data_IF_458193393560
#
_entry.id   IF_458193393560
#
_cell.length_a   1.000
_cell.length_b   1.000
_cell.length_c   1.000
_cell.angle_alpha   90.00
_cell.angle_beta   90.00
_cell.angle_gamma   90.00
#
_symmetry.space_group_name_H-M   'P 1'
#
loop_
_entity.id
_entity.type
_entity.pdbx_description
1 polymer ?
#
# COMPACT_ATOMS: atom_id res chain seq x y z
N UNK A 1 40.24 -18.31 -62.95
CA UNK A 1 40.08 -17.30 -62.26
C UNK A 1 39.39 -17.24 -60.64
N UNK A 2 39.64 -17.43 -59.91
CA UNK A 2 39.44 -18.03 -58.69
C UNK A 2 38.33 -17.24 -57.65
N UNK A 3 36.96 -16.76 -57.60
CA UNK A 3 36.21 -16.10 -56.58
C UNK A 3 36.07 -16.46 -55.15
N UNK A 4 37.04 -16.20 -53.99
CA UNK A 4 36.96 -16.78 -52.43
C UNK A 4 35.21 -15.85 -51.90
N UNK A 5 34.49 -16.67 -51.32
CA UNK A 5 33.47 -16.20 -50.65
C UNK A 5 33.89 -16.20 -48.91
N UNK A 6 34.32 -14.79 -49.00
CA UNK A 6 34.38 -14.76 -47.46
C UNK A 6 32.78 -14.82 -46.61
N UNK A 7 32.88 -15.60 -45.79
CA UNK A 7 31.65 -15.58 -45.12
C UNK A 7 32.07 -15.01 -43.64
N UNK A 8 30.83 -13.89 -43.79
CA UNK A 8 30.33 -13.23 -42.30
C UNK A 8 30.09 -13.77 -41.42
N UNK A 9 30.88 -13.91 -40.53
CA UNK A 9 30.12 -14.53 -39.10
C UNK A 9 29.46 -13.64 -38.50
N UNK A 10 28.13 -13.06 -38.49
CA UNK A 10 27.66 -12.55 -37.62
C UNK A 10 27.91 -13.09 -36.32
N UNK A 11 27.86 -12.53 -35.27
CA UNK A 11 28.13 -12.61 -33.62
C UNK A 11 26.99 -12.13 -33.16
N UNK A 12 26.04 -12.92 -32.37
CA UNK A 12 24.68 -12.52 -32.16
C UNK A 12 24.94 -11.34 -31.08
N UNK A 13 24.67 -10.16 -30.70
CA UNK A 13 24.71 -9.07 -30.26
C UNK A 13 24.48 -9.95 -28.63
N UNK A 14 25.07 -9.96 -27.39
CA UNK A 14 24.76 -9.92 -25.82
C UNK A 14 23.29 -9.60 -25.91
N UNK A 15 22.58 -9.79 -25.30
CA UNK A 15 21.69 -9.00 -24.77
C UNK A 15 22.34 -8.54 -23.52
N UNK A 16 21.88 -7.24 -23.55
CA UNK A 16 22.41 -6.99 -22.17
C UNK A 16 21.16 -7.49 -21.30
N UNK A 17 21.19 -8.14 -19.97
CA UNK A 17 20.28 -8.57 -19.19
C UNK A 17 19.94 -6.96 -18.38
N UNK A 18 19.02 -6.69 -18.99
CA UNK A 18 18.35 -5.77 -17.72
C UNK A 18 18.73 -6.00 -16.55
N UNK A 19 19.54 -4.97 -15.86
CA UNK A 19 19.12 -4.74 -14.57
C UNK A 19 18.38 -5.10 -13.64
N UNK A 20 18.07 -5.72 -12.48
CA UNK A 20 16.76 -5.95 -11.63
C UNK A 20 16.31 -4.22 -11.17
N UNK A 21 15.42 -3.69 -11.02
CA UNK A 21 15.27 -2.73 -10.70
C UNK A 21 15.30 -2.59 -9.12
N UNK A 22 16.04 -1.81 -8.89
CA UNK A 22 16.86 -1.37 -7.93
C UNK A 22 15.42 -1.24 -6.93
N UNK A 23 15.69 -1.47 -5.72
CA UNK A 23 14.47 -1.01 -4.78
C UNK A 23 14.78 0.14 -3.90
N UNK A 24 13.95 0.70 -4.03
CA UNK A 24 13.97 1.93 -3.47
C UNK A 24 12.60 2.09 -2.33
N UNK A 25 13.29 2.66 -1.10
CA UNK A 25 12.01 2.74 -0.10
C UNK A 25 12.04 4.63 0.07
N UNK A 26 11.01 4.77 -0.27
CA UNK A 26 10.74 6.18 0.18
C UNK A 26 9.81 6.37 1.56
N UNK A 27 9.94 7.72 2.70
CA UNK A 27 9.16 7.66 3.43
C UNK A 27 9.00 8.90 3.25
N UNK A 28 7.97 9.58 3.95
CA UNK A 28 7.90 10.29 4.88
C UNK A 28 7.51 10.78 6.07
N UNK A 29 8.42 12.15 6.57
CA UNK A 29 8.80 12.33 7.83
C UNK A 29 8.91 13.51 8.30
N UNK A 30 8.65 13.99 9.84
CA UNK A 30 8.82 15.22 10.14
C UNK A 30 10.42 15.60 10.29
N UNK A 31 10.61 16.71 9.98
CA UNK A 31 11.61 17.58 10.23
C UNK A 31 11.01 18.89 11.32
N UNK A 32 11.01 18.76 12.49
CA UNK A 32 10.70 19.64 13.72
C UNK A 32 9.48 19.45 12.83
N UNK A 33 9.01 20.66 12.85
CA UNK A 33 7.15 20.72 11.93
C UNK A 33 6.99 21.05 10.82
N UNK A 34 8.31 20.27 10.30
CA UNK A 34 7.81 20.44 8.62
C UNK A 34 7.81 19.34 8.45
N UNK A 35 6.94 18.35 7.38
CA UNK A 35 6.81 17.26 6.38
C UNK A 35 8.13 17.75 5.73
N UNK A 36 8.99 16.64 5.59
CA UNK A 36 9.78 16.21 4.17
C UNK A 36 9.67 14.70 3.89
N UNK A 37 10.18 14.31 2.56
CA UNK A 37 10.53 13.26 1.93
C UNK A 37 11.89 12.62 1.80
N UNK A 38 12.15 10.89 2.01
CA UNK A 38 13.27 10.83 1.87
C UNK A 38 13.94 9.69 1.35
N UNK A 39 14.72 9.01 1.02
CA UNK A 39 15.30 7.39 1.07
C UNK A 39 15.49 7.06 1.89
N UNK A 40 14.95 5.91 2.56
CA UNK A 40 15.70 5.30 3.68
C UNK A 40 16.01 4.17 2.70
N UNK A 41 17.71 3.77 3.71
CA UNK A 41 18.48 2.98 3.44
C UNK A 41 19.17 2.54 4.65
N UNK A 42 19.08 1.37 5.33
CA UNK A 42 19.12 0.78 6.56
C UNK A 42 18.34 1.74 7.61
N UNK A 43 18.62 2.35 8.26
CA UNK A 43 18.91 3.40 9.32
C UNK A 43 18.96 5.31 9.27
N UNK A 44 18.81 5.01 8.01
CA UNK A 44 19.75 6.52 7.26
C UNK A 44 18.70 6.78 6.41
N UNK A 45 18.29 8.38 6.63
CA UNK A 45 17.35 8.95 5.62
C UNK A 45 17.84 9.75 4.94
N UNK A 46 17.51 10.08 3.83
CA UNK A 46 18.09 10.56 2.73
C UNK A 46 17.26 11.82 2.47
N UNK A 47 17.49 13.15 2.59
CA UNK A 47 16.31 14.19 2.56
C UNK A 47 15.96 14.24 0.95
N UNK A 48 14.84 14.06 0.55
CA UNK A 48 14.80 15.10 -0.70
C UNK A 48 13.78 16.03 -0.86
N UNK A 49 14.41 16.99 -1.79
CA UNK A 49 13.16 17.61 -2.17
C UNK A 49 12.49 17.50 -3.04
N UNK A 50 10.99 17.89 -2.69
CA UNK A 50 10.04 17.76 -3.63
C UNK A 50 9.44 16.38 -3.09
N UNK A 51 8.22 16.03 -4.20
CA UNK A 51 7.22 14.58 -3.92
C UNK A 51 8.25 13.43 -4.58
N UNK A 52 8.09 12.45 -4.21
CA UNK A 52 8.97 11.22 -4.93
C UNK A 52 7.93 11.12 -6.52
N UNK A 53 6.54 11.72 -6.53
CA UNK A 53 5.80 11.63 -7.68
C UNK A 53 6.66 12.39 -8.71
N UNK A 54 7.11 13.16 -8.37
CA UNK A 54 7.44 14.69 -9.53
C UNK A 54 9.06 15.25 -9.19
N UNK A 55 9.55 14.13 -9.93
CA UNK A 55 11.60 13.64 -10.26
C UNK A 55 12.33 14.66 -9.22
N UNK A 56 12.26 14.30 -7.95
CA UNK A 56 12.72 14.55 -6.19
C UNK A 56 14.44 14.60 -6.83
N UNK A 57 14.37 15.98 -5.85
CA UNK A 57 16.43 15.62 -5.97
C UNK A 57 16.76 15.99 -4.83
N UNK A 58 17.89 15.45 -4.13
CA UNK A 58 18.66 15.44 -3.00
C UNK A 58 18.77 16.37 -2.57
N UNK A 59 18.78 16.39 -1.06
CA UNK A 59 18.99 18.30 -0.36
C UNK A 59 20.64 17.92 -0.03
N UNK A 60 21.13 16.78 0.50
CA UNK A 60 22.15 16.73 0.73
C UNK A 60 22.39 16.30 2.01
N UNK A 61 20.92 16.94 3.00
CA UNK A 61 20.73 16.27 4.17
C UNK A 61 20.47 14.68 4.57
N UNK A 62 20.85 14.65 5.61
CA UNK A 62 20.70 13.13 6.06
C UNK A 62 20.22 13.20 7.22
N UNK A 63 19.02 12.36 7.96
CA UNK A 63 18.81 12.31 9.22
C UNK A 63 18.70 10.47 9.57
N UNK A 64 19.01 10.27 10.77
CA UNK A 64 18.90 9.20 11.94
C UNK A 64 16.89 9.00 11.82
N UNK A 65 16.72 7.40 11.46
CA UNK A 65 15.35 6.88 11.33
C UNK A 65 14.94 7.16 12.85
N UNK A 66 15.94 7.08 13.63
CA UNK A 66 14.92 7.24 15.34
C UNK A 66 15.05 8.48 15.69
N UNK A 67 15.56 9.77 14.75
CA UNK A 67 15.57 10.87 15.06
C UNK A 67 14.58 11.53 14.90
N UNK A 68 13.67 11.26 13.91
CA UNK A 68 12.26 11.49 13.47
C UNK A 68 10.93 10.84 13.88
N UNK A 69 9.73 11.43 13.18
CA UNK A 69 8.78 11.16 13.46
C UNK A 69 7.96 10.63 11.39
N UNK A 70 8.05 9.04 11.58
CA UNK A 70 7.22 8.95 10.26
C UNK A 70 5.89 9.56 10.18
N UNK A 71 5.74 9.72 9.01
CA UNK A 71 4.13 10.06 9.12
C UNK A 71 3.69 9.11 7.43
N UNK A 72 2.60 8.87 7.62
CA UNK A 72 1.94 8.14 5.47
C UNK A 72 2.52 8.47 4.97
N UNK A 73 2.77 7.60 3.95
CA UNK A 73 4.14 7.96 3.51
C UNK A 73 3.70 8.97 2.14
N UNK A 74 2.61 9.24 1.82
CA UNK A 74 2.24 10.29 0.34
C UNK A 74 0.96 10.76 0.96
N UNK A 75 0.66 11.88 0.33
CA UNK A 75 -0.66 12.69 0.17
C UNK A 75 -1.62 12.19 -0.65
N UNK A 76 -2.43 11.46 -0.46
CA UNK A 76 -3.40 11.17 -1.58
C UNK A 76 -4.38 12.51 -2.15
N UNK A 77 -4.97 12.47 -2.83
CA UNK A 77 -6.05 13.01 -3.21
C UNK A 77 -7.42 12.21 -2.99
N UNK A 78 -7.50 10.85 -3.22
CA UNK A 78 -8.44 10.11 -2.68
C UNK A 78 -7.59 8.53 -2.51
N UNK A 79 -8.52 7.68 -1.58
CA UNK A 79 -8.08 6.20 -1.16
C UNK A 79 -9.28 5.31 -1.70
N UNK A 80 -8.89 4.38 -2.22
CA UNK A 80 -10.35 3.57 -2.97
C UNK A 80 -9.43 2.24 -1.93
N UNK A 81 -10.71 1.40 -1.72
CA UNK A 81 -10.30 -0.02 -0.79
C UNK A 81 -11.56 -0.91 -1.33
N UNK A 82 -10.92 -2.17 -1.81
CA UNK A 82 -11.01 -3.36 -2.39
C UNK A 82 -11.70 -4.23 -1.13
N UNK A 83 -13.39 -4.44 -1.41
CA UNK A 83 -13.66 -5.80 -0.72
C UNK A 83 -13.80 -6.97 -1.58
N UNK A 84 -13.75 -7.67 -0.47
CA UNK A 84 -13.64 -9.18 -0.81
C UNK A 84 -12.54 -9.67 -1.87
N UNK A 85 -11.40 -9.09 -1.92
CA UNK A 85 -10.86 -9.73 -3.07
C UNK A 85 -9.64 -10.87 -2.18
N UNK A 86 -9.59 -11.61 -1.13
CA UNK A 86 -9.36 -12.96 -0.94
C UNK A 86 -10.16 -14.00 -0.85
N UNK A 87 -9.82 -15.18 -1.49
CA UNK A 87 -11.08 -16.37 -0.80
C UNK A 87 -11.31 -16.58 0.47
N UNK A 88 -10.04 -16.58 0.92
CA UNK A 88 -10.43 -16.95 2.55
C UNK A 88 -10.68 -16.33 3.63
N UNK A 89 -11.42 -14.81 2.64
CA UNK A 89 -12.30 -14.06 3.72
C UNK A 89 -13.50 -14.06 3.16
N UNK A 90 -14.07 -14.48 1.94
CA UNK A 90 -15.38 -14.75 1.33
C UNK A 90 -16.20 -15.59 2.28
N UNK A 91 -15.81 -16.28 3.48
CA UNK A 91 -16.62 -17.43 3.78
C UNK A 91 -17.26 -18.14 2.86
N UNK A 92 -18.71 -18.26 2.75
CA UNK A 92 -19.63 -19.24 1.91
C UNK A 92 -20.11 -18.50 0.59
N UNK A 93 -19.30 -16.82 0.49
CA UNK A 93 -19.62 -16.31 -0.79
C UNK A 93 -18.89 -16.59 -1.95
N UNK A 94 -19.74 -16.48 -3.00
CA UNK A 94 -19.59 -16.71 -4.35
C UNK A 94 -17.98 -15.36 -4.72
N UNK A 95 -17.26 -15.95 -5.11
CA UNK A 95 -16.27 -14.40 -5.59
C UNK A 95 -16.82 -13.45 -6.06
N UNK A 96 -16.39 -12.02 -6.37
CA UNK A 96 -17.24 -11.58 -7.47
C UNK A 96 -16.40 -11.22 -8.43
N UNK A 97 -17.52 -11.07 -9.44
CA UNK A 97 -16.98 -11.19 -10.67
C UNK A 97 -16.26 -9.97 -11.36
N UNK A 98 -16.56 -9.00 -10.51
CA UNK A 98 -15.55 -7.47 -10.84
C UNK A 98 -14.55 -7.21 -9.24
N UNK A 99 -14.00 -6.35 -9.75
CA UNK A 99 -13.50 -5.61 -8.36
C UNK A 99 -14.51 -4.65 -7.34
N UNK A 100 -15.07 -4.77 -6.56
CA UNK A 100 -15.92 -4.60 -6.00
C UNK A 100 -14.95 -3.41 -4.83
N UNK A 101 -14.86 -1.93 -5.61
CA UNK A 101 -14.72 -0.99 -4.48
C UNK A 101 -15.57 0.01 -3.43
N UNK A 102 -14.79 0.62 -2.41
CA UNK A 102 -15.26 1.61 -1.72
C UNK A 102 -14.75 2.55 -1.77
N UNK A 103 -15.16 3.89 -0.99
CA UNK A 103 -14.29 4.81 -0.41
C UNK A 103 -13.71 5.28 0.78
N UNK A 104 -12.60 5.37 1.39
CA UNK A 104 -12.05 5.95 2.17
C UNK A 104 -11.61 7.22 2.58
N UNK A 105 -12.41 8.34 3.27
CA UNK A 105 -11.57 9.89 3.36
C UNK A 105 -10.35 9.72 3.68
N UNK A 106 -9.87 10.84 2.82
CA UNK A 106 -8.60 11.02 3.12
C UNK A 106 -8.23 11.39 4.40
N UNK A 107 -9.14 12.11 5.77
CA UNK A 107 -9.00 12.02 7.16
C UNK A 107 -9.25 10.93 7.71
N UNK A 108 -9.48 9.90 7.22
CA UNK A 108 -9.28 8.32 8.05
C UNK A 108 -7.70 7.98 8.02
N UNK A 109 -6.80 8.64 7.09
CA UNK A 109 -5.40 8.27 7.08
C UNK A 109 -4.73 8.77 8.82
N UNK A 110 -4.02 6.94 8.56
CA UNK A 110 -3.14 7.30 10.42
C UNK A 110 -1.41 7.09 9.98
N UNK A 111 -0.52 8.24 10.97
CA UNK A 111 0.55 7.40 10.64
C UNK A 111 1.28 6.64 11.46
N UNK A 112 2.21 6.14 10.69
CA UNK A 112 2.94 4.68 11.79
C UNK A 112 3.11 5.21 13.20
N UNK A 113 2.58 5.12 13.99
CA UNK A 113 3.13 4.71 15.53
C UNK A 113 2.11 5.84 16.59
N UNK A 114 1.01 6.52 15.61
CA UNK A 114 -0.06 7.25 16.09
C UNK A 114 -1.41 6.03 16.65
N UNK A 115 -1.80 6.42 17.30
CA UNK A 115 -2.99 5.58 18.18
C UNK A 115 -4.05 5.52 16.53
N UNK A 116 -5.02 3.71 16.82
CA UNK A 116 -6.58 4.01 16.10
C UNK A 116 -7.21 4.29 17.08
N UNK A 117 -8.00 5.42 16.95
CA UNK A 117 -9.00 5.86 17.63
C UNK A 117 -10.30 4.96 17.93
N UNK A 118 -10.82 5.00 18.82
CA UNK A 118 -12.43 4.14 18.66
C UNK A 118 -13.38 4.82 19.01
N UNK A 119 -14.53 5.55 18.23
CA UNK A 119 -15.33 6.31 18.51
C UNK A 119 -15.71 5.74 19.84
N UNK A 120 -16.33 6.59 20.74
CA UNK A 120 -17.64 6.05 22.16
C UNK A 120 -18.87 4.82 21.35
N UNK A 121 -18.63 5.13 20.07
CA UNK A 121 -20.36 4.23 20.22
C UNK A 121 -19.80 3.26 19.00
N UNK A 122 -18.66 2.98 18.66
CA UNK A 122 -18.12 1.68 18.03
C UNK A 122 -17.68 0.82 19.05
N UNK A 123 -18.32 -0.13 18.73
CA UNK A 123 -18.15 -1.71 19.74
C UNK A 123 -17.67 -2.97 19.03
N UNK A 124 -17.62 -2.88 17.68
CA UNK A 124 -17.31 -4.02 17.07
C UNK A 124 -15.97 -3.68 15.55
N UNK A 125 -15.19 -3.30 16.32
CA UNK A 125 -14.08 -2.10 15.52
C UNK A 125 -13.07 -3.71 15.33
N UNK A 126 -12.63 -3.86 14.65
CA UNK A 126 -11.57 -4.93 13.26
C UNK A 126 -10.38 -4.41 12.72
N UNK A 127 -9.30 -5.25 13.18
CA UNK A 127 -7.98 -4.81 12.24
C UNK A 127 -8.07 -5.57 10.68
N UNK A 128 -7.60 -5.28 9.46
CA UNK A 128 -7.52 -5.45 8.09
C UNK A 128 -6.19 -5.19 7.99
N UNK A 129 -5.42 -5.94 7.77
CA UNK A 129 -4.20 -6.33 7.39
C UNK A 129 -3.91 -6.02 5.74
N UNK A 130 -3.49 -5.36 4.75
CA UNK A 130 -3.64 -4.95 3.70
C UNK A 130 -2.56 -4.51 2.53
N UNK A 131 -2.21 -4.93 1.72
CA UNK A 131 -1.01 -4.48 0.58
C UNK A 131 -1.93 -3.32 0.24
N UNK A 132 -1.28 -2.16 0.07
CA UNK A 132 -1.51 -1.28 -0.64
C UNK A 132 -0.82 -0.59 -1.90
N UNK A 133 -1.53 -0.51 -2.68
CA UNK A 133 -1.05 -0.15 -3.79
C UNK A 133 -0.82 1.75 -4.13
N UNK A 134 0.44 2.06 -3.94
CA UNK A 134 0.31 3.86 -4.48
C UNK A 134 0.59 4.54 -6.15
N UNK A 135 0.08 5.07 -6.66
CA UNK A 135 -0.34 5.41 -7.74
C UNK A 135 0.89 6.68 -7.81
N UNK A 136 1.60 6.31 -9.10
CA UNK A 136 2.45 7.27 -9.59
C UNK A 136 2.36 8.31 -10.39
N UNK A 137 1.58 8.00 -11.48
CA UNK A 137 1.14 8.97 -12.73
C UNK A 137 -0.39 8.71 -12.73
N UNK A 138 -1.12 10.08 -13.57
CA UNK A 138 -2.22 10.26 -13.46
C UNK A 138 -2.72 9.33 -14.93
N UNK A 139 -3.38 8.38 -14.28
CA UNK A 139 -4.29 7.58 -15.11
C UNK A 139 -5.69 8.04 -15.34
N UNK A 140 -6.18 7.40 -16.28
CA UNK A 140 -7.91 7.30 -16.47
C UNK A 140 -8.04 6.40 -18.06
N UNK A 141 -9.12 5.34 -17.85
CA UNK A 141 -9.37 4.69 -18.41
C UNK A 141 -7.94 3.52 -19.37
N UNK A 142 -7.15 2.95 -18.34
CA UNK A 142 -6.20 2.32 -18.79
C UNK A 142 -6.62 1.02 -19.20
N UNK A 143 -5.09 0.77 -19.87
CA UNK A 143 -4.72 -0.61 -20.46
C UNK A 143 -4.58 -1.50 -19.29
N UNK A 144 -4.09 -2.56 -19.45
CA UNK A 144 -3.92 -3.49 -18.37
C UNK A 144 -1.83 -2.90 -18.16
N UNK A 145 -1.59 -3.16 -19.03
CA UNK A 145 0.09 -1.95 -19.10
C UNK A 145 0.20 -1.29 -18.62
N UNK A 146 -0.76 0.10 -18.97
CA UNK A 146 -0.69 1.42 -18.64
C UNK A 146 -1.25 1.52 -17.11
N UNK A 147 -2.06 0.52 -16.60
CA UNK A 147 -2.08 0.23 -14.89
C UNK A 147 -1.50 -0.19 -14.32
N UNK A 148 -0.50 -1.29 -14.89
CA UNK A 148 0.69 -1.66 -14.29
C UNK A 148 1.78 -0.93 -13.88
N UNK A 149 2.19 0.17 -15.38
CA UNK A 149 3.12 1.21 -15.38
C UNK A 149 2.30 1.98 -14.28
N UNK A 150 0.99 2.13 -13.92
CA UNK A 150 0.97 3.72 -13.15
C UNK A 150 1.17 3.07 -11.88
N UNK A 151 1.43 2.09 -10.91
CA UNK A 151 1.75 1.74 -9.96
C UNK A 151 2.95 2.01 -9.44
N UNK A 152 3.22 2.91 -8.79
CA UNK A 152 4.55 3.66 -8.36
C UNK A 152 5.05 3.00 -7.04
N UNK A 153 4.83 2.13 -6.88
CA UNK A 153 4.99 1.49 -5.70
C UNK A 153 3.73 0.60 -4.99
N UNK A 154 4.36 0.17 -3.29
CA UNK A 154 3.65 -0.50 -2.50
C UNK A 154 4.01 -0.37 -0.73
N UNK A 155 2.91 -0.24 -0.07
CA UNK A 155 3.10 -0.10 1.22
C UNK A 155 1.83 -1.41 2.29
N UNK A 156 2.11 -1.41 3.53
CA UNK A 156 1.41 -1.83 3.96
C UNK A 156 0.01 -0.76 4.54
N UNK A 157 -0.89 -1.30 4.97
CA UNK A 157 -1.95 -0.34 5.24
C UNK A 157 -2.90 -1.32 6.53
N UNK A 158 -3.62 -0.87 7.14
CA UNK A 158 -5.24 -1.29 8.48
C UNK A 158 -6.35 -1.25 7.59
N UNK A 159 -7.18 -1.55 6.63
CA UNK A 159 -8.33 -0.96 6.48
C UNK A 159 -9.29 -1.26 7.96
N UNK A 160 -9.27 -0.48 8.79
CA UNK A 160 -10.05 -0.77 10.10
C UNK A 160 -11.16 -0.58 10.07
N UNK A 161 -12.16 -1.02 10.47
CA UNK A 161 -13.48 -1.85 10.26
C UNK A 161 -14.50 -1.80 11.27
N UNK A 162 -15.87 -1.44 11.43
CA UNK A 162 -16.47 -1.09 12.11
C UNK A 162 -17.48 -2.31 11.78
N UNK A 163 -17.85 -3.37 12.49
CA UNK A 163 -18.61 -4.52 11.76
C UNK A 163 -20.24 -4.39 11.91
N UNK A 164 -20.55 -3.86 13.17
CA UNK A 164 -21.82 -3.44 13.14
C UNK A 164 -22.57 -2.39 12.35
N UNK A 165 -21.79 -1.35 11.91
CA UNK A 165 -22.10 0.02 10.96
C UNK A 165 -22.02 -0.90 10.03
N UNK A 166 -20.92 -1.79 9.35
CA UNK A 166 -20.50 -1.87 8.00
C UNK A 166 -22.04 -2.72 7.74
N UNK A 167 -22.53 -3.65 8.57
CA UNK A 167 -23.96 -4.59 8.29
C UNK A 167 -25.33 -3.51 8.30
N UNK A 168 -25.27 -2.96 9.12
CA UNK A 168 -26.39 -1.84 9.64
C UNK A 168 -26.68 -0.32 8.66
N UNK A 169 -25.20 0.06 8.07
CA UNK A 169 -25.64 0.91 7.23
C UNK A 169 -25.28 0.62 5.75
N UNK A 170 -26.34 2.18 4.91
CA UNK A 170 -26.45 1.99 3.34
C UNK A 170 -25.04 1.94 2.80
N UNK A 171 -24.25 2.91 3.46
CA UNK A 171 -22.87 2.99 2.84
C UNK A 171 -21.66 2.72 3.94
N UNK A 172 -20.75 2.65 3.76
CA UNK A 172 -20.01 1.89 4.87
C UNK A 172 -18.90 3.29 5.06
N UNK A 173 -19.34 4.65 4.48
CA UNK A 173 -18.22 5.84 4.97
C UNK A 173 -18.13 6.20 6.75
N UNK A 174 -18.92 6.06 8.19
CA UNK A 174 -18.16 5.73 8.97
C UNK A 174 -17.63 4.21 9.13
N UNK A 175 -18.35 3.43 8.84
CA UNK A 175 -17.75 1.93 9.25
C UNK A 175 -16.50 1.60 9.03
N UNK A 176 -15.69 2.35 7.73
CA UNK A 176 -14.38 2.14 7.04
C UNK A 176 -13.67 3.48 7.12
N UNK A 177 -14.30 4.56 7.52
CA UNK A 177 -13.86 5.90 7.14
C UNK A 177 -14.17 7.31 8.43
N UNK A 178 -14.14 6.70 9.69
CA UNK A 178 -13.65 7.11 10.82
C UNK A 178 -12.43 7.94 10.45
N UNK A 179 -12.00 8.95 11.30
CA UNK A 179 -10.74 9.18 11.40
C UNK A 179 -9.89 8.41 12.34
N UNK A 180 -8.40 7.83 11.56
CA UNK A 180 -7.75 7.24 11.92
C UNK A 180 -8.12 5.60 11.48
N UNK A 181 -9.23 5.01 10.83
CA UNK A 181 -9.05 4.20 10.28
C UNK A 181 -8.38 3.55 9.15
N UNK A 182 -7.29 4.55 8.37
CA UNK A 182 -6.73 4.39 7.59
C UNK A 182 -5.32 4.35 7.73
N UNK A 183 -4.72 3.77 9.05
CA UNK A 183 -2.96 3.45 8.41
C UNK A 183 -2.59 3.05 7.58
N UNK A 184 -1.27 3.70 7.21
CA UNK A 184 -0.42 3.68 5.93
C UNK A 184 0.86 3.39 6.20
N UNK A 185 1.47 3.00 5.92
CA UNK A 185 2.91 2.84 6.25
C UNK A 185 3.60 1.39 6.34
N UNK A 186 4.85 1.80 6.47
CA UNK A 186 6.08 3.06 7.12
C UNK A 186 6.72 3.47 5.99
N UNK A 187 6.79 2.75 4.84
CA UNK A 187 7.36 2.92 3.56
C UNK A 187 7.03 2.82 2.62
N UNK A 188 6.98 3.53 1.18
CA UNK A 188 6.66 3.19 -0.22
C UNK A 188 7.94 2.48 -0.38
N UNK A 189 7.89 1.32 -1.37
CA UNK A 189 8.69 0.53 -1.71
C UNK A 189 8.20 0.17 -3.16
N UNK A 190 9.51 0.89 -4.23
CA UNK A 190 9.72 0.55 -5.34
C UNK A 190 10.08 -0.64 -6.07
N UNK A 191 10.34 -1.13 -7.11
CA UNK A 191 10.56 -1.99 -7.45
C UNK A 191 10.93 -3.44 -7.24
N UNK A 192 10.11 -3.51 -6.46
CA UNK A 192 9.54 -4.84 -5.12
C UNK A 192 8.43 -5.80 -6.37
N UNK A 193 8.62 -6.80 -6.51
CA UNK A 193 7.63 -7.42 -7.57
C UNK A 193 6.69 -8.03 -6.30
N UNK A 194 5.43 -7.54 -6.26
CA UNK A 194 4.53 -7.53 -4.81
C UNK A 194 3.32 -8.81 -5.16
N UNK A 195 3.66 -9.06 -6.02
CA UNK A 195 2.21 -10.19 -6.92
C UNK A 195 2.88 -11.47 -5.63
N UNK A 196 3.89 -11.73 -4.92
CA UNK A 196 3.75 -12.84 -3.98
C UNK A 196 4.45 -12.51 -2.63
N UNK A 197 4.55 -11.49 -1.85
CA UNK A 197 4.53 -11.23 -1.10
C UNK A 197 3.68 -12.02 0.19
N UNK A 198 4.50 -12.43 1.49
CA UNK A 198 3.62 -12.57 2.44
C UNK A 198 3.33 -11.67 3.69
N UNK A 199 2.32 -11.42 3.96
CA UNK A 199 1.31 -10.74 4.64
C UNK A 199 0.62 -11.35 5.84
N UNK A 200 1.25 -10.40 6.84
CA UNK A 200 0.93 -11.14 8.44
C UNK A 200 0.11 -9.61 8.90
N UNK A 201 -0.92 -9.99 9.80
CA UNK A 201 -1.78 -9.18 10.69
C UNK A 201 -1.31 -9.38 11.81
N UNK A 202 -0.64 -8.99 13.31
CA UNK A 202 -0.56 -9.72 14.55
C UNK A 202 -1.51 -8.41 15.17
N UNK A 203 -2.08 -8.84 16.34
CA UNK A 203 -3.10 -8.23 17.42
C UNK A 203 -2.38 -8.67 18.80
N UNK A 204 -1.50 -7.68 19.62
CA UNK A 204 -1.23 -7.92 20.64
C UNK A 204 0.20 -9.03 20.86
N UNK A 205 1.01 -9.06 19.31
CA UNK A 205 2.25 -10.09 19.17
C UNK A 205 1.68 -11.44 18.47
N UNK A 206 0.20 -11.52 18.86
CA UNK A 206 -0.55 -12.96 18.49
C UNK A 206 -0.87 -12.52 16.65
N UNK A 207 -0.25 -13.72 16.29
CA UNK A 207 -0.16 -13.45 14.13
C UNK A 207 -1.98 -13.73 14.41
N UNK A 208 -2.88 -13.19 13.61
CA UNK A 208 -4.31 -13.42 13.36
C UNK A 208 -4.41 -13.25 11.94
N UNK A 209 -4.03 -13.06 10.94
CA UNK A 209 -3.42 -13.64 9.38
C UNK A 209 -2.33 -13.61 9.01
N UNK A 210 -2.37 -14.81 8.19
CA UNK A 210 -1.14 -14.74 7.25
C UNK A 210 -1.63 -15.35 5.99
N UNK A 211 -1.24 -14.75 4.68
CA UNK A 211 -1.84 -15.59 3.72
C UNK A 211 -0.52 -14.58 2.68
N UNK A 212 -0.39 -15.10 1.42
CA UNK A 212 0.02 -14.82 0.61
C UNK A 212 -0.45 -13.37 -0.42
N UNK A 213 -0.07 -12.25 -0.95
CA UNK A 213 -0.68 -11.78 -2.31
C UNK A 213 -0.47 -12.07 -3.16
N UNK A 214 -0.28 -13.39 -3.64
CA UNK A 214 -0.86 -14.27 -4.84
C UNK A 214 -2.12 -14.48 -4.61
N UNK A 215 -2.65 -14.74 -4.01
CA UNK A 215 -3.89 -15.30 -3.55
C UNK A 215 -5.07 -14.37 -3.54
N UNK A 216 -4.94 -13.03 -3.97
CA UNK A 216 -5.51 -11.82 -4.26
C UNK A 216 -6.72 -12.66 -5.78
N UNK A 217 -7.65 -12.19 -5.47
CA UNK A 217 -8.95 -12.85 -6.88
C UNK A 217 -8.51 -11.33 -7.51
N UNK A 218 -8.25 -10.30 -8.14
CA UNK A 218 -7.94 -9.80 -8.39
C UNK A 218 -6.80 -8.98 -8.16
N UNK A 219 -5.56 -8.68 -9.10
CA UNK A 219 -4.62 -8.53 -8.72
C UNK A 219 -4.00 -6.68 -8.96
N UNK A 220 -3.39 -6.43 -8.71
CA UNK A 220 -3.03 -4.73 -8.51
C UNK A 220 -3.21 -3.91 -9.59
N UNK A 221 -2.88 -4.87 -11.05
CA UNK A 221 -3.32 -4.30 -12.40
C UNK A 221 -4.44 -4.43 -12.93
N UNK A 222 -5.66 -5.57 -12.36
CA UNK A 222 -6.83 -5.49 -12.41
C UNK A 222 -7.61 -4.52 -11.77
N UNK A 223 -7.16 -4.27 -10.55
CA UNK A 223 -7.20 -3.04 -10.01
C UNK A 223 -7.98 -1.82 -10.63
N UNK A 224 -6.14 -1.18 -10.72
CA UNK A 224 -5.85 0.08 -11.42
C UNK A 224 -6.96 -0.23 -13.17
N UNK A 225 -6.72 -0.81 -13.59
CA UNK A 225 -7.35 -0.88 -14.64
C UNK A 225 -8.91 -0.90 -14.76
N UNK A 226 -9.84 -1.46 -13.78
CA UNK A 226 -10.85 -1.31 -13.21
C UNK A 226 -11.58 0.09 -12.47
N UNK A 227 -10.81 0.49 -11.34
CA UNK A 227 -10.86 1.85 -10.85
C UNK A 227 -10.74 3.16 -12.09
N UNK A 228 -9.88 3.01 -12.65
CA UNK A 228 -9.60 4.10 -13.96
C UNK A 228 -10.43 4.40 -14.54
N UNK A 229 -11.29 3.23 -15.14
CA UNK A 229 -12.92 3.38 -16.41
C UNK A 229 -13.38 4.62 -15.38
N UNK A 230 -13.71 4.04 -14.22
CA UNK A 230 -14.66 5.23 -13.89
C UNK A 230 -14.14 6.68 -13.12
N UNK A 231 -13.39 6.73 -12.57
CA UNK A 231 -12.57 8.04 -11.80
C UNK A 231 -11.02 7.84 -12.31
N UNK A 232 -10.37 9.71 -12.50
CA UNK A 232 -9.22 9.35 -12.55
C UNK A 232 -8.26 8.78 -10.92
N UNK A 233 -7.55 8.41 -11.43
CA UNK A 233 -6.33 8.42 -10.13
C UNK A 233 -4.83 9.21 -10.68
N UNK A 234 -4.65 9.92 -9.59
CA UNK A 234 -3.43 10.90 -9.64
C UNK A 234 -2.29 10.32 -8.86
N UNK A 235 -1.19 10.62 -8.77
CA UNK A 235 -0.02 10.55 -8.14
C UNK A 235 -0.17 10.73 -6.68
N UNK A 236 0.55 9.69 -5.81
CA UNK A 236 0.00 9.81 -4.64
C UNK A 236 -1.53 8.86 -4.31
N UNK A 237 -2.04 9.29 -4.89
CA UNK A 237 -3.82 8.01 -4.91
C UNK A 237 -3.26 6.70 -3.91
N UNK A 238 -3.99 6.04 -3.49
CA UNK A 238 -4.01 5.00 -2.67
C UNK A 238 -5.25 3.73 -3.13
N UNK A 239 -4.68 2.62 -3.04
CA UNK A 239 -5.84 1.59 -3.54
C UNK A 239 -5.22 0.33 -2.40
N UNK A 240 -5.92 0.50 -0.92
CA UNK A 240 -6.00 -1.35 -0.25
C UNK A 240 -6.71 -2.34 -1.33
N UNK A 241 -5.73 -3.16 -0.96
CA UNK A 241 -6.04 -4.58 -2.39
C UNK A 241 -6.93 -5.50 -1.66
N UNK A 242 -7.36 -5.58 -0.26
CA UNK A 242 -8.19 -6.22 0.59
C UNK A 242 -7.06 -7.46 1.39
N UNK A 243 -8.41 -7.73 2.37
CA UNK A 243 -7.56 -8.38 3.42
C UNK A 243 -7.83 -9.95 3.30
N UNK A 244 -7.15 -10.59 3.70
CA UNK A 244 -6.98 -12.31 3.64
C UNK A 244 -8.24 -12.69 5.55
N UNK A 245 -8.49 -14.30 5.23
CA UNK A 245 -8.71 -14.70 6.15
C UNK A 245 -9.75 -13.58 6.67
N UNK A 246 -9.80 -14.39 8.43
CA UNK A 246 -10.90 -13.82 9.54
C UNK A 246 -10.03 -12.70 10.04
N UNK A 247 -10.95 -11.63 10.66
CA UNK A 247 -10.34 -10.43 11.32
C UNK A 247 -10.94 -10.49 12.67
N UNK A 248 -10.09 -9.85 13.89
CA UNK A 248 -10.59 -9.92 15.06
C UNK A 248 -10.70 -8.69 15.56
N UNK A 249 -11.70 -8.13 16.55
CA UNK A 249 -12.20 -7.02 16.93
C UNK A 249 -10.95 -6.84 17.84
N UNK A 250 -10.83 -5.52 18.24
CA UNK A 250 -9.66 -4.67 18.61
C UNK A 250 -10.50 -3.81 20.01
N UNK A 251 -9.53 -3.70 21.07
CA UNK A 251 -9.87 -2.66 22.40
C UNK A 251 -9.00 -1.68 22.70
N UNK A 252 -9.03 -0.41 23.25
CA UNK A 252 -8.11 0.49 23.69
C UNK A 252 -7.30 -0.52 24.83
N UNK A 253 -5.90 -0.19 24.51
CA UNK A 253 -4.94 -1.14 25.02
C UNK A 253 -3.99 -1.67 24.26
N UNK A 254 -5.06 -2.02 22.93
CA UNK A 254 -4.68 -3.60 22.04
C UNK A 254 -3.43 -2.48 21.14
N UNK A 255 -2.26 -3.39 20.34
CA UNK A 255 -1.65 -3.29 19.66
C UNK A 255 -1.66 -4.20 18.15
N UNK A 256 -1.91 -3.64 17.09
CA UNK A 256 -1.64 -3.92 16.06
C UNK A 256 -0.87 -4.01 15.04
N UNK A 257 -0.20 -4.77 14.52
CA UNK A 257 1.26 -4.73 13.53
C UNK A 257 0.46 -5.38 12.20
N UNK A 258 0.73 -4.53 10.94
CA UNK A 258 0.77 -5.02 9.60
C UNK A 258 1.85 -5.41 8.96
N UNK A 259 2.36 -6.69 9.05
CA UNK A 259 4.11 -6.59 8.45
C UNK A 259 3.63 -7.31 6.89
N UNK A 260 4.38 -6.77 5.63
CA UNK A 260 4.33 -7.68 4.72
C UNK A 260 5.99 -7.65 4.20
N UNK A 261 6.49 -8.73 3.64
CA UNK A 261 7.46 -8.52 3.11
C UNK A 261 8.39 -7.86 2.33
N UNK A 262 9.06 -7.38 3.00
CA UNK A 262 10.19 -6.23 2.00
C UNK A 262 9.63 -4.97 2.36
N UNK A 263 8.65 -4.44 3.30
CA UNK A 263 7.76 -3.18 3.37
C UNK A 263 8.13 -3.24 4.77
N UNK A 264 8.75 -4.31 5.55
CA UNK A 264 8.37 -3.85 7.08
C UNK A 264 7.41 -3.63 7.63
N UNK A 265 7.09 -3.16 9.09
CA UNK A 265 6.14 -2.95 10.32
C UNK A 265 5.26 -1.95 9.82
N UNK A 266 3.77 -2.08 9.85
CA UNK A 266 3.12 -0.76 10.42
C UNK A 266 2.62 -1.59 11.84
N UNK A 267 2.66 -0.06 12.59
CA UNK A 267 3.10 -0.54 14.33
C UNK A 267 1.56 0.54 14.18
N UNK A 268 0.63 0.11 15.06
CA UNK A 268 -0.11 1.34 15.75
C UNK A 268 -0.71 0.68 17.08
N UNK A 269 -1.00 1.53 18.04
CA UNK A 269 -1.80 1.08 19.67
C UNK A 269 -2.81 1.79 19.44
N UNK A 270 -4.17 1.05 20.06
CA UNK A 270 -5.34 1.46 19.94
C UNK A 270 -5.67 1.85 21.20
N UNK A 271 -6.73 3.46 21.26
CA UNK A 271 -7.35 3.86 22.51
C UNK A 271 -8.51 4.13 22.06
N UNK A 272 -9.27 4.66 23.65
CA UNK A 272 -10.74 4.92 23.14
C UNK A 272 -10.73 6.58 22.79
N UNK A 273 -11.57 6.82 22.15
CA UNK A 273 -11.92 7.89 21.73
C UNK A 273 -12.91 8.83 22.64
#
# INVERSE_FOLDING_TARGET
>A
MRITRRELFVLPAAGALAAAPSLVRYVRFLRGRTAAYGILDGETIRELRGSPFASPQPTGAVHKLSDVKLLYPCQPRKILAMALNYRSHLGDRQPPSRPELFWKPVSALQNPGDPIVIPPDAHNVHCEGELVLVIGRRVRNATTEQAREAIFGVTCGNDVSERDWQKGDIQWWRAKGADTFAPVGPVIVCGLDYGKLMLRTRLNGETIQEQSTADLIFDGPAIVRFASRYVTLEPGDLIFTGTPGTTRAMKPGDVVEVEIEGLGVLRNPVVAG
#
